data_IF_474595488643
#
_entry.id   IF_474595488643
#
_cell.length_a   1.000
_cell.length_b   1.000
_cell.length_c   1.000
_cell.angle_alpha   90.00
_cell.angle_beta   90.00
_cell.angle_gamma   90.00
#
_symmetry.space_group_name_H-M   'P 1'
#
loop_
_entity.id
_entity.type
_entity.pdbx_description
1 polymer ?
#
# COMPACT_ATOMS: atom_id res chain seq x y z
N UNK A 1 -26.18 3.49 6.04
CA UNK A 1 -25.34 1.96 6.13
C UNK A 1 -23.98 1.92 5.78
N UNK A 2 -23.38 1.35 6.18
CA UNK A 2 -21.78 1.17 5.69
C UNK A 2 -21.53 -0.27 5.65
N UNK A 3 -20.59 0.09 4.56
CA UNK A 3 -20.05 -1.38 3.37
C UNK A 3 -19.18 -1.89 4.19
N UNK A 4 -19.62 -3.16 4.56
CA UNK A 4 -19.33 -4.22 4.76
C UNK A 4 -17.55 -4.85 4.76
N UNK A 5 -17.99 -4.69 3.20
CA UNK A 5 -16.68 -4.71 2.03
C UNK A 5 -15.70 -3.55 2.36
N UNK A 6 -15.86 -2.60 2.11
CA UNK A 6 -14.90 -1.56 2.92
C UNK A 6 -14.62 -1.40 4.13
N UNK A 7 -15.10 -2.23 4.93
CA UNK A 7 -14.28 -2.19 6.59
C UNK A 7 -13.39 -3.27 6.27
N UNK A 8 -13.45 -4.62 5.72
CA UNK A 8 -12.87 -5.05 5.84
C UNK A 8 -11.93 -5.01 4.50
N UNK A 9 -11.85 -4.09 3.75
CA UNK A 9 -10.55 -3.81 2.88
C UNK A 9 -9.93 -3.12 3.62
N UNK A 10 -10.19 -1.68 4.68
CA UNK A 10 -9.53 -0.82 5.23
C UNK A 10 -9.00 -1.69 7.31
N UNK A 11 -9.69 -2.66 7.53
CA UNK A 11 -8.94 -3.48 8.57
C UNK A 11 -7.80 -3.76 7.65
N UNK A 12 -7.51 -5.08 6.31
CA UNK A 12 -6.64 -5.59 5.94
C UNK A 12 -5.08 -4.62 5.25
N UNK A 13 -6.10 -3.29 5.06
CA UNK A 13 -5.03 -1.96 4.84
C UNK A 13 -4.31 -1.68 5.95
N UNK A 14 -5.11 -1.56 6.79
CA UNK A 14 -4.63 -1.43 8.21
C UNK A 14 -3.49 -2.11 8.67
N UNK A 15 -3.85 -3.75 8.94
CA UNK A 15 -2.71 -4.37 9.02
C UNK A 15 -1.45 -4.61 8.15
N UNK A 16 -1.96 -4.87 6.89
CA UNK A 16 -1.03 -4.52 5.41
C UNK A 16 0.19 -3.14 5.93
N UNK A 17 -0.30 -1.89 6.05
CA UNK A 17 0.33 -0.66 6.34
C UNK A 17 1.47 -0.53 7.74
N UNK A 18 0.31 -1.47 8.31
CA UNK A 18 1.29 -1.46 9.92
C UNK A 18 2.24 -2.31 9.96
N UNK A 19 2.73 -3.36 9.23
CA UNK A 19 3.54 -4.38 9.13
C UNK A 19 4.11 -3.70 8.17
N UNK A 20 4.28 -3.36 6.85
CA UNK A 20 5.07 -2.18 6.19
C UNK A 20 6.20 -1.18 6.89
N UNK A 21 5.14 -0.07 7.70
CA UNK A 21 6.29 0.37 8.63
C UNK A 21 7.21 -0.06 9.73
N UNK A 22 6.14 -1.45 10.80
CA UNK A 22 6.57 -2.11 11.37
C UNK A 22 8.49 -2.29 10.47
N UNK A 23 7.87 -3.64 9.59
CA UNK A 23 9.20 -4.06 8.95
C UNK A 23 9.98 -3.29 7.89
N UNK A 24 9.50 -2.22 7.97
CA UNK A 24 10.86 -1.08 6.65
C UNK A 24 10.63 0.27 7.62
N UNK A 25 9.72 0.53 8.26
CA UNK A 25 10.29 2.09 9.02
C UNK A 25 11.10 1.89 9.65
N UNK A 26 10.33 0.61 10.22
CA UNK A 26 11.76 0.81 11.88
C UNK A 26 12.88 0.78 12.01
N UNK A 27 13.87 0.07 10.98
CA UNK A 27 15.19 0.04 10.68
C UNK A 27 15.64 1.14 9.69
N UNK A 28 14.95 2.02 9.16
CA UNK A 28 15.24 3.13 8.78
C UNK A 28 15.51 4.46 9.75
N UNK A 29 14.17 4.46 10.83
CA UNK A 29 14.71 5.49 12.42
C UNK A 29 15.37 5.14 12.86
N UNK A 30 15.53 3.55 12.86
CA UNK A 30 16.41 3.18 14.42
C UNK A 30 18.67 2.98 13.66
N UNK A 31 18.43 2.64 12.12
CA UNK A 31 19.67 2.61 11.80
C UNK A 31 20.11 3.53 11.08
N UNK A 32 19.36 4.12 10.45
CA UNK A 32 19.42 5.50 9.35
C UNK A 32 19.31 4.43 7.89
N UNK A 33 19.42 5.53 6.92
CA UNK A 33 19.24 4.94 5.34
C UNK A 33 20.16 4.16 5.21
N UNK A 34 22.09 4.82 5.09
CA UNK A 34 22.61 3.56 5.18
C UNK A 34 22.59 2.38 5.13
N UNK A 35 22.85 2.06 6.70
CA UNK A 35 22.71 0.51 7.30
C UNK A 35 21.15 -0.06 6.53
N UNK A 36 20.07 0.51 6.26
CA UNK A 36 19.57 -0.33 5.64
C UNK A 36 19.96 -0.22 4.38
N UNK A 37 20.18 0.70 3.47
CA UNK A 37 20.34 -0.10 2.28
C UNK A 37 21.26 -1.38 2.25
N UNK A 38 22.27 -1.14 3.07
CA UNK A 38 23.23 -2.72 3.09
C UNK A 38 22.43 -3.95 3.50
N UNK A 39 21.12 -3.74 4.37
CA UNK A 39 20.61 -4.63 4.87
C UNK A 39 19.78 -4.99 3.52
N UNK A 40 19.03 -4.22 2.55
CA UNK A 40 18.34 -4.25 1.85
C UNK A 40 19.38 -5.42 0.55
N UNK A 41 20.41 -5.14 0.49
CA UNK A 41 21.50 -5.23 -0.39
C UNK A 41 21.76 -6.69 -0.11
N UNK A 42 21.91 -6.89 0.98
CA UNK A 42 21.53 -8.64 1.21
C UNK A 42 20.43 -9.30 1.56
N UNK A 43 19.44 -8.71 1.42
CA UNK A 43 18.25 -9.17 1.04
C UNK A 43 17.70 -9.83 -0.10
N UNK A 44 18.44 -8.77 -1.20
CA UNK A 44 17.74 -8.84 -2.34
C UNK A 44 18.81 -9.48 -3.67
N UNK A 45 20.45 -9.83 -2.83
CA UNK A 45 21.56 -10.77 -3.59
C UNK A 45 21.02 -11.49 -4.07
N UNK A 46 20.06 -12.38 -4.11
CA UNK A 46 19.43 -13.79 -4.47
C UNK A 46 19.20 -13.00 -5.98
N UNK A 47 18.22 -11.99 -5.41
CA UNK A 47 17.43 -11.20 -6.64
C UNK A 47 18.55 -10.77 -7.67
N UNK A 48 19.60 -10.25 -7.35
CA UNK A 48 20.37 -9.54 -8.11
C UNK A 48 21.21 -10.51 -9.10
N UNK A 49 21.60 -11.44 -8.62
CA UNK A 49 22.11 -12.70 -9.02
C UNK A 49 21.26 -13.45 -9.92
N UNK A 50 20.30 -13.90 -9.98
CA UNK A 50 19.25 -14.18 -10.77
C UNK A 50 19.10 -13.24 -12.22
N UNK A 51 18.73 -11.83 -11.50
CA UNK A 51 18.92 -11.00 -12.81
C UNK A 51 19.61 -11.01 -13.29
N UNK A 52 21.10 -11.01 -13.08
CA UNK A 52 22.20 -10.91 -13.55
C UNK A 52 22.50 -8.97 -13.54
N UNK A 53 21.84 -8.80 -12.45
CA UNK A 53 22.38 -7.29 -11.86
C UNK A 53 23.29 -6.98 -11.20
N UNK A 54 24.76 -6.06 -11.62
CA UNK A 54 25.81 -6.05 -10.89
C UNK A 54 24.98 -5.45 -9.32
N UNK A 55 25.24 -5.99 -8.50
CA UNK A 55 24.54 -5.33 -7.14
C UNK A 55 25.32 -4.29 -6.53
N UNK A 56 26.31 -3.97 -7.25
CA UNK A 56 27.35 -2.69 -6.28
C UNK A 56 26.82 -1.15 -7.13
N UNK A 57 25.72 -1.66 -8.15
CA UNK A 57 25.53 -0.55 -8.60
C UNK A 57 24.42 0.34 -7.83
N UNK A 58 25.16 1.38 -6.69
CA UNK A 58 24.44 2.24 -6.29
C UNK A 58 23.14 3.03 -6.84
N UNK A 59 22.84 3.55 -8.02
CA UNK A 59 21.88 3.95 -8.51
C UNK A 59 20.59 2.64 -8.44
N UNK A 60 20.85 1.58 -8.39
CA UNK A 60 19.95 0.70 -8.93
C UNK A 60 19.26 0.22 -7.56
N UNK A 61 20.23 0.00 -6.67
CA UNK A 61 19.70 -0.13 -5.34
C UNK A 61 18.82 1.47 -4.68
N UNK A 62 19.54 2.42 -5.00
CA UNK A 62 18.54 3.54 -4.61
C UNK A 62 17.32 3.82 -5.75
N UNK A 63 16.85 3.36 -6.33
CA UNK A 63 15.99 3.34 -7.80
C UNK A 63 14.43 1.95 -6.77
N UNK A 64 15.02 1.14 -6.26
CA UNK A 64 14.12 0.08 -5.41
C UNK A 64 14.07 0.81 -4.30
N UNK A 65 15.28 1.10 -3.12
CA UNK A 65 14.45 2.07 -1.97
C UNK A 65 13.23 3.17 -2.68
N UNK A 66 13.49 4.01 -3.90
CA UNK A 66 12.34 5.16 -3.85
C UNK A 66 11.14 4.32 -4.36
N UNK A 67 11.26 3.86 -5.00
CA UNK A 67 9.98 2.53 -5.52
C UNK A 67 9.68 1.83 -4.19
N UNK A 68 10.04 1.27 -3.25
CA UNK A 68 9.44 1.04 -2.15
C UNK A 68 8.82 2.05 -0.96
N UNK A 69 9.97 3.02 -0.87
CA UNK A 69 9.59 4.16 -0.27
C UNK A 69 7.66 4.68 -1.19
N UNK A 70 7.70 4.85 -1.78
CA UNK A 70 6.48 5.21 -2.44
C UNK A 70 5.49 4.46 -2.74
N UNK A 71 5.44 2.78 -2.28
CA UNK A 71 4.87 1.68 -1.96
C UNK A 71 4.43 2.04 -0.49
N UNK A 72 5.01 2.04 0.24
CA UNK A 72 4.45 2.44 1.71
C UNK A 72 4.22 3.45 2.03
N UNK A 73 3.98 4.52 1.04
CA UNK A 73 3.51 6.32 1.06
C UNK A 73 2.36 5.98 0.80
N UNK A 74 1.88 4.98 -0.52
CA UNK A 74 0.73 4.92 -1.09
C UNK A 74 -0.14 4.31 -0.31
N UNK A 75 0.07 3.00 0.62
CA UNK A 75 -0.59 2.46 1.26
C UNK A 75 -0.77 2.87 2.44
N UNK A 76 -0.03 3.57 3.15
CA UNK A 76 -0.23 4.41 4.39
C UNK A 76 -1.73 5.74 4.07
N UNK A 77 -1.08 6.29 2.98
CA UNK A 77 -1.90 7.79 2.65
C UNK A 77 -3.72 6.75 2.22
N UNK A 78 -3.52 5.59 1.24
CA UNK A 78 -4.58 4.82 1.19
C UNK A 78 -5.53 4.49 2.37
N UNK A 79 -4.73 3.96 3.17
CA UNK A 79 -5.46 3.35 4.50
C UNK A 79 -6.22 4.65 5.19
N UNK A 80 -5.33 5.63 5.03
CA UNK A 80 -6.03 6.96 5.63
C UNK A 80 -7.37 7.24 4.88
N UNK A 81 -7.33 7.53 3.75
CA UNK A 81 -8.30 7.99 2.49
C UNK A 81 -9.79 6.61 2.80
N UNK A 82 -8.96 5.76 3.12
CA UNK A 82 -9.82 4.70 3.07
C UNK A 82 -10.97 4.28 4.45
N UNK A 83 -9.97 4.93 5.54
CA UNK A 83 -11.32 5.10 6.51
C UNK A 83 -11.81 6.17 6.88
N UNK A 84 -11.10 7.34 6.07
CA UNK A 84 -11.88 8.85 5.85
C UNK A 84 -13.27 8.38 5.37
N UNK A 85 -13.14 7.59 3.99
CA UNK A 85 -14.34 7.21 3.33
C UNK A 85 -15.50 6.32 3.69
N UNK A 86 -15.24 5.22 4.65
CA UNK A 86 -15.99 4.60 5.41
C UNK A 86 -16.72 5.72 6.82
N UNK A 87 -15.82 6.46 7.30
CA UNK A 87 -16.59 7.42 8.44
C UNK A 87 -17.38 8.37 7.89
N UNK A 88 -16.98 9.08 6.89
CA UNK A 88 -17.38 9.83 5.84
C UNK A 88 -18.31 9.28 5.37
N UNK A 89 -18.84 8.26 4.85
CA UNK A 89 -19.63 7.70 4.13
C UNK A 89 -19.41 7.98 2.79
N UNK A 90 -18.47 8.51 2.32
CA UNK A 90 -18.31 9.41 0.81
C UNK A 90 -17.70 8.51 0.35
N UNK A 91 -18.19 8.21 -0.89
CA UNK A 91 -17.27 6.94 -2.17
C UNK A 91 -15.75 7.55 -2.72
N UNK A 92 -16.12 8.80 -2.80
CA UNK A 92 -15.04 9.24 -3.63
C UNK A 92 -13.59 9.07 -2.77
N UNK A 93 -13.82 9.58 -1.32
CA UNK A 93 -12.40 9.05 -0.33
C UNK A 93 -11.83 7.43 -0.57
N UNK A 94 -12.70 6.73 -0.86
CA UNK A 94 -12.61 5.44 -0.93
C UNK A 94 -12.30 4.59 -2.24
N UNK A 95 -12.86 5.22 -3.13
CA UNK A 95 -12.00 5.23 -4.55
C UNK A 95 -10.35 5.94 -4.73
N UNK A 96 -10.05 6.96 -3.98
CA UNK A 96 -9.15 7.17 -4.59
C UNK A 96 -7.98 6.75 -3.44
N UNK A 97 -8.49 6.20 -2.16
CA UNK A 97 -7.71 4.94 -1.50
C UNK A 97 -7.48 4.17 -2.13
N UNK A 98 -8.73 3.14 -2.94
CA UNK A 98 -8.27 2.10 -3.90
C UNK A 98 -7.20 2.85 -5.21
N UNK A 99 -7.18 3.55 -5.52
CA UNK A 99 -6.18 3.92 -6.41
C UNK A 99 -4.66 4.12 -5.63
N UNK A 100 -4.56 4.69 -4.92
CA UNK A 100 -3.44 4.47 -4.08
C UNK A 100 -2.71 3.03 -3.78
N UNK A 101 -3.90 2.44 -3.38
CA UNK A 101 -3.25 0.84 -3.15
C UNK A 101 -2.93 -0.06 -4.76
N UNK A 102 -3.28 0.76 -5.76
CA UNK A 102 -2.83 0.15 -6.92
C UNK A 102 -1.85 0.52 -6.83
N UNK A 103 -1.52 1.64 -6.96
CA UNK A 103 -0.35 2.75 -7.28
C UNK A 103 0.95 1.92 -6.50
N UNK A 104 0.61 1.89 -5.16
CA UNK A 104 1.63 0.93 -4.45
C UNK A 104 1.88 -0.21 -4.72
N UNK A 105 1.07 -1.22 -5.04
CA UNK A 105 1.05 -2.35 -5.97
C UNK A 105 1.75 -2.63 -6.95
N UNK A 106 1.64 -1.21 -8.28
CA UNK A 106 2.60 -0.99 -9.18
C UNK A 106 4.20 -0.45 -8.92
N UNK A 107 4.32 0.20 -8.06
CA UNK A 107 5.32 0.30 -7.17
C UNK A 107 6.51 -0.51 -6.96
N UNK A 108 5.50 -1.46 -6.63
CA UNK A 108 6.47 -2.90 -5.77
C UNK A 108 5.77 -4.01 -5.73
N UNK A 109 5.47 -4.53 -6.95
CA UNK A 109 4.97 -5.95 -7.03
C UNK A 109 5.25 -7.13 -6.54
N UNK A 110 6.52 -7.22 -6.10
CA UNK A 110 6.27 -8.53 -5.10
C UNK A 110 5.61 -8.87 -4.42
N UNK A 111 5.14 -7.70 -3.51
CA UNK A 111 3.89 -7.46 -2.57
C UNK A 111 2.44 -7.94 -3.08
N UNK A 112 2.06 -7.82 -4.87
CA UNK A 112 1.00 -8.37 -5.29
C UNK A 112 0.03 -9.20 -4.19
N UNK A 113 0.17 -10.26 -4.01
CA UNK A 113 -0.70 -10.90 -3.06
C UNK A 113 -1.33 -10.08 -1.91
N UNK A 114 -0.52 -9.02 -1.24
CA UNK A 114 -1.23 -8.13 -0.49
C UNK A 114 -2.27 -6.90 -1.06
N UNK A 115 -1.51 -6.36 -2.09
CA UNK A 115 -1.58 -5.21 -2.79
C UNK A 115 -2.70 -5.60 -3.50
N UNK A 116 -3.42 -6.24 -4.09
CA UNK A 116 -4.07 -6.72 -5.35
C UNK A 116 -5.66 -6.74 -4.50
N UNK A 117 -5.18 -7.90 -3.36
CA UNK A 117 -6.84 -8.00 -2.56
C UNK A 117 -7.16 -7.14 -2.68
N UNK A 118 -6.98 -6.00 -1.33
CA UNK A 118 -6.76 -4.74 -0.76
C UNK A 118 -7.71 -3.77 -2.09
N UNK A 119 -6.30 -3.79 -3.11
CA UNK A 119 -7.38 -2.69 -4.18
C UNK A 119 -8.52 -3.37 -4.18
N UNK A 120 -8.79 -4.18 -5.21
CA UNK A 120 -10.30 -4.94 -5.49
C UNK A 120 -11.37 -4.98 -4.20
N UNK A 121 -10.87 -5.25 -3.48
CA UNK A 121 -12.13 -5.07 -2.16
C UNK A 121 -12.41 -3.48 -1.72
N UNK A 122 -11.44 -2.77 -2.10
CA UNK A 122 -11.50 -0.71 -1.95
C UNK A 122 -12.13 -0.42 -3.06
N UNK A 123 -12.47 -1.33 -4.42
CA UNK A 123 -13.24 -0.61 -5.08
C UNK A 123 -14.55 -0.71 -5.40
N UNK A 124 -14.60 -2.41 -4.69
CA UNK A 124 -16.06 -3.31 -4.12
C UNK A 124 -16.50 -2.80 -3.43
N UNK A 125 -16.01 -2.10 -2.24
CA UNK A 125 -15.95 -1.47 -1.33
C UNK A 125 -17.10 0.15 -1.49
N UNK A 126 -15.87 1.10 -2.50
CA UNK A 126 -16.51 1.94 -2.58
C UNK A 126 -17.91 2.53 -3.71
N UNK A 127 -17.71 1.52 -4.79
CA UNK A 127 -19.12 1.15 -5.21
C UNK A 127 -20.48 1.04 -4.85
N UNK A 128 -20.03 -0.18 -3.63
CA UNK A 128 -21.54 -0.33 -2.28
C UNK A 128 -21.55 0.62 -1.96
N UNK A 129 -20.42 1.84 -1.19
CA UNK A 129 -20.96 2.97 -0.65
C UNK A 129 -21.34 3.50 -1.27
N UNK A 130 -20.93 3.63 -2.97
CA UNK A 130 -21.92 5.01 -3.53
C UNK A 130 -23.48 5.08 -4.04
N UNK A 131 -23.76 3.26 -3.85
CA UNK A 131 -25.39 2.68 -4.13
C UNK A 131 -25.99 3.37 -2.96
N UNK A 132 -25.37 3.05 -1.74
CA UNK A 132 -26.30 3.08 -0.62
C UNK A 132 -26.39 4.45 -0.04
N UNK A 133 -25.39 5.04 -0.75
CA UNK A 133 -25.71 6.76 -0.54
C UNK A 133 -26.46 7.26 -0.95
N UNK A 134 -26.53 6.80 -2.51
CA UNK A 134 -27.60 7.46 -3.07
C UNK A 134 -28.57 6.91 -2.71
N UNK A 135 -29.26 5.75 -1.94
CA UNK A 135 -30.56 5.26 -1.65
C UNK A 135 -30.81 6.06 -0.52
N UNK A 136 -30.58 6.66 0.59
CA UNK A 136 -30.57 7.27 1.82
C UNK A 136 -30.82 8.88 1.49
N UNK A 137 -30.37 9.16 0.20
CA UNK A 137 -31.14 10.42 -0.67
C UNK A 137 -32.18 10.64 -1.04
N UNK A 138 -32.86 9.53 -1.55
CA UNK A 138 -34.19 9.32 -2.06
C UNK A 138 -34.64 8.91 -1.55
N UNK A 139 -34.91 8.76 0.15
CA UNK A 139 -36.01 8.33 1.35
C UNK A 139 -36.22 9.52 1.77
#
# INVERSE_FOLDING_TARGET
MRSKVLLAANLLSLLYGGYLLWYFGSPIIKYGITDFIESMKLTYEVLFDMLNIESSTFLVLNIILILLCLHIVAFVLGCLNGWLGFVSKKSGFAKFAAILYLLGTLCFPIYFIFGLPITVMGFIGAAKQKRMSAVSTSS
#
